data_IF_830906774997
#
_entry.id   IF_830906774997
#
_cell.length_a   1.000
_cell.length_b   1.000
_cell.length_c   1.000
_cell.angle_alpha   90.00
_cell.angle_beta   90.00
_cell.angle_gamma   90.00
#
_symmetry.space_group_name_H-M   'P 1'
#
loop_
_entity.id
_entity.type
_entity.pdbx_description
1 polymer ?
#
# COMPACT_ATOMS: atom_id res chain seq x y z
N UNK A 1 -97.03 -64.14 24.42
CA UNK A 1 -96.68 -63.50 26.14
C UNK A 1 -95.68 -63.08 25.81
N UNK A 2 -95.93 -61.18 25.30
CA UNK A 2 -95.78 -60.06 26.28
C UNK A 2 -94.90 -60.09 26.25
N UNK A 3 -94.32 -58.89 26.02
CA UNK A 3 -94.66 -57.53 25.89
C UNK A 3 -93.69 -56.16 25.47
N UNK A 4 -94.13 -55.52 24.50
CA UNK A 4 -94.71 -54.46 24.96
C UNK A 4 -93.36 -53.32 25.22
N UNK A 5 -93.30 -52.52 24.02
CA UNK A 5 -93.17 -51.07 24.27
C UNK A 5 -92.25 -50.32 25.05
N UNK A 6 -92.15 -49.00 25.10
CA UNK A 6 -92.37 -47.97 23.62
C UNK A 6 -90.84 -46.93 23.44
N UNK A 7 -91.25 -45.90 23.13
CA UNK A 7 -90.90 -44.95 22.29
C UNK A 7 -90.08 -44.26 22.94
N UNK A 8 -89.09 -43.33 22.62
CA UNK A 8 -88.84 -41.74 21.81
C UNK A 8 -87.88 -41.52 22.12
N UNK A 9 -87.25 -40.58 20.77
CA UNK A 9 -87.46 -39.38 20.15
C UNK A 9 -86.39 -38.54 20.61
N UNK A 10 -86.14 -37.99 19.68
CA UNK A 10 -85.90 -36.18 19.75
C UNK A 10 -84.40 -35.68 20.18
N UNK A 11 -84.17 -35.14 18.94
CA UNK A 11 -83.36 -34.04 18.71
C UNK A 11 -82.05 -33.93 18.38
N UNK A 12 -81.23 -34.17 17.59
CA UNK A 12 -81.45 -32.46 16.69
C UNK A 12 -80.23 -31.49 17.59
N UNK A 13 -78.93 -31.69 17.31
CA UNK A 13 -77.50 -30.29 17.45
C UNK A 13 -76.94 -30.88 16.53
N UNK A 14 -77.25 -29.52 15.29
CA UNK A 14 -76.82 -28.60 15.14
C UNK A 14 -74.96 -28.66 14.59
N UNK A 15 -74.12 -29.09 13.58
CA UNK A 15 -73.42 -28.59 12.90
C UNK A 15 -72.63 -27.37 13.82
N UNK A 16 -71.37 -28.02 14.18
CA UNK A 16 -70.27 -27.15 14.37
C UNK A 16 -69.47 -27.59 12.98
N UNK A 17 -69.22 -26.98 12.30
CA UNK A 17 -68.66 -26.35 11.49
C UNK A 17 -67.02 -25.87 11.95
N UNK A 18 -65.96 -26.89 12.18
CA UNK A 18 -64.55 -26.50 11.99
C UNK A 18 -64.01 -25.93 11.38
N UNK A 19 -64.40 -24.80 11.06
CA UNK A 19 -63.96 -24.21 10.29
C UNK A 19 -62.36 -23.66 10.85
N UNK A 20 -61.54 -24.76 10.52
CA UNK A 20 -60.35 -24.34 12.23
C UNK A 20 -59.34 -24.31 11.13
N UNK A 21 -58.57 -23.50 10.96
CA UNK A 21 -57.05 -23.22 11.23
C UNK A 21 -55.85 -24.19 10.24
N UNK A 22 -56.20 -24.28 9.54
CA UNK A 22 -55.36 -24.67 7.98
C UNK A 22 -54.52 -23.64 7.76
N UNK A 23 -54.97 -21.98 8.33
CA UNK A 23 -54.14 -20.75 7.72
C UNK A 23 -52.68 -20.59 8.30
N UNK A 24 -52.57 -20.67 9.49
CA UNK A 24 -51.34 -20.58 10.53
C UNK A 24 -50.15 -20.87 10.18
N UNK A 25 -50.13 -22.62 9.58
CA UNK A 25 -48.83 -22.61 9.25
C UNK A 25 -48.19 -22.42 8.05
N UNK A 26 -48.75 -21.54 6.98
CA UNK A 26 -48.24 -20.77 5.58
C UNK A 26 -48.23 -19.57 5.73
N UNK A 27 -48.78 -18.83 7.27
CA UNK A 27 -48.20 -17.47 7.52
C UNK A 27 -46.61 -17.19 8.49
N UNK A 28 -47.09 -18.69 9.68
CA UNK A 28 -45.32 -18.94 9.95
C UNK A 28 -44.46 -19.54 8.94
N UNK A 29 -44.37 -20.20 8.03
CA UNK A 29 -43.25 -20.33 7.03
C UNK A 29 -42.99 -19.08 6.38
N UNK A 30 -43.62 -17.89 6.22
CA UNK A 30 -43.57 -16.86 5.43
C UNK A 30 -42.60 -16.06 6.68
N UNK A 31 -43.15 -15.83 7.67
CA UNK A 31 -42.57 -15.01 8.96
C UNK A 31 -41.30 -15.64 8.81
N UNK A 32 -41.05 -16.89 9.36
CA UNK A 32 -39.48 -17.26 9.75
C UNK A 32 -38.84 -17.14 8.45
N UNK A 33 -39.45 -17.19 7.16
CA UNK A 33 -38.49 -16.81 5.77
C UNK A 33 -38.11 -15.18 5.64
N UNK A 34 -39.13 -14.13 6.63
CA UNK A 34 -38.93 -12.90 6.35
C UNK A 34 -38.03 -12.42 7.49
N UNK A 35 -37.64 -13.38 8.61
CA UNK A 35 -37.25 -12.77 10.07
C UNK A 35 -35.60 -13.16 9.35
N UNK A 36 -35.42 -14.91 9.13
CA UNK A 36 -34.75 -14.99 8.67
C UNK A 36 -33.46 -14.70 7.59
N UNK A 37 -34.60 -13.74 6.36
CA UNK A 37 -33.48 -13.29 5.23
C UNK A 37 -33.52 -11.34 5.92
N UNK A 38 -33.99 -11.06 7.19
CA UNK A 38 -33.87 -9.40 7.18
C UNK A 38 -32.70 -9.91 8.34
N UNK A 39 -32.34 -11.10 9.08
CA UNK A 39 -31.06 -11.32 10.34
C UNK A 39 -30.10 -11.27 9.01
N UNK A 40 -29.98 -12.28 7.66
CA UNK A 40 -29.30 -12.67 6.62
C UNK A 40 -28.66 -10.99 6.24
N UNK A 41 -29.48 -10.52 5.87
CA UNK A 41 -29.08 -8.83 5.11
C UNK A 41 -28.65 -7.72 6.11
N UNK A 42 -28.86 -8.45 6.91
CA UNK A 42 -28.51 -7.54 8.32
C UNK A 42 -26.65 -7.71 8.45
N UNK A 43 -26.35 -9.16 8.53
CA UNK A 43 -25.53 -9.51 8.87
C UNK A 43 -24.96 -9.27 7.52
N UNK A 44 -24.64 -10.01 6.29
CA UNK A 44 -24.31 -9.27 4.72
C UNK A 44 -24.12 -7.69 5.24
N UNK A 45 -25.04 -6.81 5.08
CA UNK A 45 -24.34 -5.43 5.18
C UNK A 45 -23.98 -4.90 6.29
N UNK A 46 -23.62 -5.65 7.45
CA UNK A 46 -22.64 -5.19 8.28
C UNK A 46 -21.81 -5.64 7.54
N UNK A 47 -21.39 -6.64 7.51
CA UNK A 47 -19.74 -7.35 6.82
C UNK A 47 -18.89 -6.16 5.73
N UNK A 48 -20.44 -6.02 5.13
CA UNK A 48 -19.60 -5.16 3.26
C UNK A 48 -19.89 -3.50 4.42
N UNK A 49 -20.27 -3.22 5.24
CA UNK A 49 -19.89 -1.77 6.03
C UNK A 49 -18.24 -2.02 6.88
N UNK A 50 -18.14 -2.95 7.06
CA UNK A 50 -16.60 -3.31 7.52
C UNK A 50 -15.63 -3.38 7.29
N UNK A 51 -15.73 -4.45 6.01
CA UNK A 51 -14.39 -4.80 5.21
C UNK A 51 -13.76 -3.65 4.49
N UNK A 52 -14.21 -2.01 4.21
CA UNK A 52 -13.51 -0.98 4.08
C UNK A 52 -12.55 -0.66 5.08
N UNK A 53 -12.85 -0.41 6.07
CA UNK A 53 -12.25 -0.14 7.75
C UNK A 53 -11.24 -1.24 7.92
N UNK A 54 -11.17 -2.51 7.59
CA UNK A 54 -10.22 -3.47 7.45
C UNK A 54 -9.24 -3.41 6.75
N UNK A 55 -9.63 -2.59 5.22
CA UNK A 55 -9.09 -2.26 4.58
C UNK A 55 -8.15 -0.78 4.63
N UNK A 56 -8.77 -0.20 4.89
CA UNK A 56 -8.41 1.33 5.28
C UNK A 56 -6.43 1.73 5.78
N UNK A 57 -5.82 0.67 6.62
CA UNK A 57 -5.06 0.60 6.89
C UNK A 57 -3.68 0.76 5.84
N UNK A 58 -4.20 -0.83 4.65
CA UNK A 58 -3.72 -0.96 3.13
C UNK A 58 -3.73 0.23 2.08
N UNK A 59 -5.16 1.20 2.31
CA UNK A 59 -5.74 1.55 1.43
C UNK A 59 -5.10 3.52 1.54
N UNK A 60 -4.62 3.72 2.18
CA UNK A 60 -3.95 4.94 2.57
C UNK A 60 -2.68 5.03 2.97
N UNK A 61 -1.76 5.30 2.37
CA UNK A 61 -0.78 6.31 1.97
C UNK A 61 0.82 5.15 2.94
N UNK A 62 0.59 4.47 3.75
CA UNK A 62 1.80 3.83 4.42
C UNK A 62 2.43 2.54 3.48
N UNK A 63 1.90 1.75 3.35
CA UNK A 63 1.66 0.83 2.16
C UNK A 63 2.86 1.32 0.88
N UNK A 64 1.97 2.41 0.22
CA UNK A 64 2.50 3.20 -0.99
C UNK A 64 4.02 3.74 -0.94
N UNK A 65 4.45 4.11 0.30
CA UNK A 65 5.81 4.57 0.44
C UNK A 65 6.86 4.04 0.61
N UNK A 66 6.64 2.97 1.44
CA UNK A 66 7.09 1.85 1.32
C UNK A 66 7.77 1.03 -0.48
N UNK A 67 6.31 1.13 -1.03
CA UNK A 67 6.30 0.39 -2.37
C UNK A 67 7.36 1.52 -3.47
N UNK A 68 6.88 2.67 -2.84
CA UNK A 68 7.65 4.01 -4.11
C UNK A 68 9.43 4.29 -3.28
N UNK A 69 9.64 4.01 -1.99
CA UNK A 69 10.86 4.07 -1.14
C UNK A 69 11.76 2.67 -1.76
N UNK A 70 10.69 1.58 -2.15
CA UNK A 70 11.92 0.49 -2.50
C UNK A 70 11.97 0.62 -4.06
N UNK A 71 11.30 1.02 -4.85
CA UNK A 71 10.97 0.79 -6.31
C UNK A 71 12.11 2.35 -6.68
N UNK A 72 12.06 2.98 -6.12
CA UNK A 72 13.26 4.41 -6.35
C UNK A 72 14.51 4.80 -5.67
N UNK A 73 14.85 3.38 -4.32
CA UNK A 73 15.93 3.60 -4.26
C UNK A 73 16.79 2.09 -5.00
N UNK A 74 15.90 1.17 -5.92
CA UNK A 74 16.45 0.22 -6.55
C UNK A 74 16.50 1.11 -7.95
N UNK A 75 15.50 1.74 -8.54
CA UNK A 75 16.07 2.49 -9.79
C UNK A 75 17.50 3.22 -9.86
N UNK A 76 17.55 4.30 -8.81
CA UNK A 76 18.92 5.15 -8.52
C UNK A 76 19.46 3.64 -8.31
N UNK A 77 20.19 3.04 -7.56
CA UNK A 77 21.02 1.36 -7.79
C UNK A 77 21.41 1.05 -9.07
N UNK A 78 20.35 0.45 -9.73
CA UNK A 78 20.52 -0.78 -10.27
C UNK A 78 20.12 -0.21 -11.64
N UNK A 79 19.92 1.48 -11.64
CA UNK A 79 19.61 1.92 -13.14
C UNK A 79 19.69 3.37 -13.39
N UNK A 80 19.37 4.27 -12.85
CA UNK A 80 19.51 5.45 -12.99
C UNK A 80 21.14 6.36 -12.90
N UNK A 81 22.05 5.49 -12.20
CA UNK A 81 23.52 5.93 -11.47
C UNK A 81 24.35 4.85 -12.38
N UNK A 82 23.88 3.72 -12.67
CA UNK A 82 24.81 2.90 -13.31
C UNK A 82 25.26 3.17 -14.88
N UNK A 83 26.38 3.27 -15.45
CA UNK A 83 26.93 2.69 -16.32
C UNK A 83 26.92 1.23 -17.01
N UNK A 84 27.04 0.42 -18.02
CA UNK A 84 26.74 -0.74 -18.50
C UNK A 84 28.38 -1.42 -17.43
N UNK A 85 28.07 -2.36 -16.20
CA UNK A 85 28.71 -2.77 -15.46
C UNK A 85 28.30 -3.84 -14.74
N UNK A 86 28.99 -4.17 -13.38
CA UNK A 86 28.67 -4.91 -12.51
C UNK A 86 27.71 -4.71 -11.87
N UNK A 87 26.32 -4.77 -10.80
CA UNK A 87 25.33 -5.03 -10.34
C UNK A 87 25.36 -4.16 -9.56
N UNK A 88 24.59 -2.89 -8.66
CA UNK A 88 24.97 -1.73 -7.78
C UNK A 88 26.52 -1.34 -7.51
N UNK A 89 26.99 -1.15 -8.99
CA UNK A 89 28.81 -0.60 -9.04
C UNK A 89 27.91 0.90 -9.83
N UNK A 90 27.82 2.19 -9.06
CA UNK A 90 27.96 3.49 -9.10
C UNK A 90 28.61 3.69 -10.32
N UNK A 91 28.52 4.72 -11.50
CA UNK A 91 28.94 5.43 -12.21
C UNK A 91 29.87 6.99 -11.25
N UNK A 92 30.46 7.11 -11.22
CA UNK A 92 31.32 8.34 -10.71
C UNK A 92 31.10 9.52 -11.15
N UNK A 93 30.63 9.45 -12.75
CA UNK A 93 30.42 10.71 -13.21
C UNK A 93 28.95 10.65 -13.56
N UNK A 94 28.02 9.99 -13.97
CA UNK A 94 27.08 10.21 -13.62
C UNK A 94 26.20 10.13 -12.48
N UNK A 95 27.01 9.57 -11.35
CA UNK A 95 26.33 10.25 -9.88
C UNK A 95 27.18 11.70 -9.47
N UNK A 96 28.07 12.32 -9.95
CA UNK A 96 28.55 13.64 -9.79
C UNK A 96 27.45 14.50 -10.39
N UNK A 97 27.03 13.98 -11.44
CA UNK A 97 26.37 15.18 -12.33
C UNK A 97 24.90 15.15 -11.92
N UNK A 98 24.36 13.74 -11.29
CA UNK A 98 23.37 14.21 -10.47
C UNK A 98 23.22 14.92 -9.91
N UNK A 99 23.81 14.90 -8.46
CA UNK A 99 24.01 15.34 -6.98
C UNK A 99 24.75 17.17 -7.62
N UNK A 100 25.05 17.02 -8.51
CA UNK A 100 25.78 18.50 -8.84
C UNK A 100 24.76 19.33 -9.51
N UNK A 101 23.66 18.89 -10.23
CA UNK A 101 22.21 19.14 -10.65
C UNK A 101 22.76 19.61 -12.23
N UNK A 102 24.16 19.51 -12.86
CA UNK A 102 24.87 19.43 -14.19
C UNK A 102 23.78 18.66 -15.00
N UNK A 103 23.99 18.56 -16.56
CA UNK A 103 23.31 18.16 -17.42
C UNK A 103 23.33 16.39 -17.46
N UNK A 104 22.64 15.16 -17.72
CA UNK A 104 23.29 14.16 -17.81
C UNK A 104 23.90 13.55 -18.97
N UNK A 105 25.43 13.27 -18.46
CA UNK A 105 25.86 12.60 -19.61
C UNK A 105 25.10 11.71 -20.52
N UNK A 106 26.11 11.40 -22.01
CA UNK A 106 24.91 10.65 -22.70
C UNK A 106 25.11 9.14 -22.36
N UNK A 107 26.13 8.93 -21.28
CA UNK A 107 26.07 7.50 -20.80
C UNK A 107 25.03 7.52 -19.43
N UNK A 108 24.49 8.21 -18.74
CA UNK A 108 23.52 8.41 -17.54
C UNK A 108 22.44 8.04 -18.01
N UNK A 109 21.34 7.37 -16.98
CA UNK A 109 20.35 7.14 -17.67
C UNK A 109 19.28 7.91 -16.56
N UNK A 110 19.26 9.03 -15.86
CA UNK A 110 18.73 9.64 -14.96
C UNK A 110 18.64 10.71 -16.14
N UNK A 111 16.86 11.02 -15.77
CA UNK A 111 16.09 12.21 -16.38
C UNK A 111 16.50 13.55 -15.84
N UNK A 112 15.99 13.41 -14.51
CA UNK A 112 16.30 14.91 -13.85
C UNK A 112 17.27 14.35 -12.75
N UNK A 113 18.02 15.43 -12.16
CA UNK A 113 18.58 15.61 -11.20
C UNK A 113 18.31 15.36 -9.94
N UNK A 114 19.82 15.65 -8.88
CA UNK A 114 19.12 15.43 -7.46
C UNK A 114 18.11 16.87 -7.04
N UNK A 115 18.20 18.00 -7.77
CA UNK A 115 17.49 19.05 -7.49
C UNK A 115 15.52 18.68 -7.84
N UNK A 116 15.52 17.93 -8.77
CA UNK A 116 14.09 17.41 -9.14
C UNK A 116 14.05 15.71 -9.26
N UNK A 117 14.25 15.24 -7.49
CA UNK A 117 13.40 13.73 -7.31
C UNK A 117 12.51 13.27 -7.86
N UNK A 118 11.71 14.62 -7.65
CA UNK A 118 10.09 14.01 -7.74
C UNK A 118 9.75 13.72 -9.52
N UNK A 119 10.40 14.34 -10.36
CA UNK A 119 10.35 14.44 -11.98
C UNK A 119 11.48 12.71 -12.19
N UNK A 120 12.71 12.31 -11.34
CA UNK A 120 12.95 11.79 -11.83
C UNK A 120 12.53 10.25 -11.10
N UNK A 121 11.84 9.98 -10.46
CA UNK A 121 11.04 8.85 -9.79
C UNK A 121 9.92 9.18 -9.85
N UNK A 122 9.37 9.77 -10.78
CA UNK A 122 7.36 10.01 -11.34
C UNK A 122 6.92 9.94 -10.16
N UNK A 123 7.33 10.63 -8.65
CA UNK A 123 6.52 10.76 -7.92
C UNK A 123 6.21 12.24 -7.73
N UNK A 124 4.84 11.80 -6.92
CA UNK A 124 3.78 13.03 -6.75
C UNK A 124 4.77 14.59 -6.35
N UNK A 125 4.58 15.49 -6.40
CA UNK A 125 5.26 16.77 -5.45
C UNK A 125 4.43 16.77 -3.43
N UNK A 126 3.56 16.35 -3.70
CA UNK A 126 3.02 16.24 -2.51
C UNK A 126 3.81 15.15 -1.46
N UNK A 127 4.78 14.26 -1.79
CA UNK A 127 5.29 13.31 -0.75
C UNK A 127 6.80 14.00 -0.61
N UNK A 128 6.75 14.41 0.24
CA UNK A 128 8.41 14.38 0.42
C UNK A 128 9.69 13.34 0.40
N UNK A 129 10.58 13.61 -0.30
CA UNK A 129 11.71 12.72 -0.49
C UNK A 129 13.00 13.33 -0.38
N UNK A 130 13.89 12.51 0.53
CA UNK A 130 14.84 12.57 0.98
C UNK A 130 16.47 11.10 0.40
N UNK A 131 17.15 11.62 -0.40
CA UNK A 131 18.06 10.41 -0.79
C UNK A 131 19.31 11.09 -0.32
N UNK A 132 19.84 9.90 0.63
CA UNK A 132 21.08 10.25 1.03
C UNK A 132 22.41 8.96 0.67
N UNK A 133 23.36 8.99 -0.19
CA UNK A 133 24.94 7.92 -0.06
C UNK A 133 25.58 8.66 0.74
N UNK A 134 25.57 7.22 2.04
CA UNK A 134 26.53 7.40 3.28
C UNK A 134 27.25 6.17 3.28
N UNK A 135 28.68 6.49 3.71
CA UNK A 135 29.30 5.81 4.16
C UNK A 135 30.38 5.80 5.46
N UNK A 136 30.01 4.72 6.27
CA UNK A 136 30.42 4.62 7.48
C UNK A 136 29.13 5.50 8.29
N UNK A 137 28.05 5.47 7.68
CA UNK A 137 26.89 6.61 8.36
C UNK A 137 26.84 7.92 8.11
N UNK A 138 28.47 8.15 7.56
CA UNK A 138 28.14 10.28 7.24
C UNK A 138 27.53 10.22 5.57
N UNK A 139 26.80 11.35 5.40
CA UNK A 139 26.88 11.51 3.89
C UNK A 139 27.91 11.63 3.27
N UNK A 140 28.17 10.85 2.46
CA UNK A 140 29.93 11.21 1.54
C UNK A 140 29.76 12.68 0.51
N UNK A 141 31.06 12.37 -0.09
CA UNK A 141 31.17 13.38 -0.50
C UNK A 141 31.46 12.84 -2.01
N UNK A 142 31.59 14.21 -3.41
CA UNK A 142 32.28 13.28 -4.26
C UNK A 142 33.12 14.74 -5.13
N UNK A 143 34.18 14.15 -5.06
CA UNK A 143 35.73 14.73 -5.17
C UNK A 143 36.49 13.90 -6.22
N UNK A 144 36.13 13.86 -7.56
CA UNK A 144 36.90 12.91 -8.61
C UNK A 144 37.83 13.14 -8.84
N UNK A 145 38.02 14.40 -8.86
CA UNK A 145 39.46 15.21 -9.47
C UNK A 145 40.46 16.48 -9.00
N UNK A 146 39.80 16.41 -7.31
CA UNK A 146 40.75 17.56 -6.32
C UNK A 146 41.03 18.08 -7.33
N UNK A 147 39.34 18.65 -7.61
CA UNK A 147 39.54 20.09 -8.71
C UNK A 147 39.21 21.17 -7.73
N UNK A 148 39.79 22.47 -8.11
CA UNK A 148 39.27 23.53 -7.38
C UNK A 148 38.04 24.14 -7.02
N UNK A 149 36.80 23.06 -7.41
CA UNK A 149 35.60 23.00 -6.82
C UNK A 149 35.38 22.66 -5.04
N UNK A 150 34.01 22.50 -4.70
CA UNK A 150 33.67 22.22 -3.43
C UNK A 150 33.48 21.12 -3.79
N UNK A 151 33.55 20.05 -2.82
CA UNK A 151 33.10 19.04 -3.22
C UNK A 151 31.53 18.90 -2.64
N UNK A 152 30.71 17.78 -4.20
CA UNK A 152 29.63 17.77 -3.61
C UNK A 152 29.12 16.91 -2.91
N UNK A 153 27.87 17.33 -2.16
CA UNK A 153 27.11 16.24 -1.10
C UNK A 153 26.39 15.79 -1.20
N UNK A 154 26.33 14.42 -1.38
CA UNK A 154 25.72 13.22 -1.87
C UNK A 154 24.47 12.89 -1.23
N UNK A 155 23.45 14.01 -1.39
CA UNK A 155 22.06 13.88 -0.81
C UNK A 155 21.38 15.13 -1.35
N UNK A 156 20.27 15.21 -1.24
CA UNK A 156 18.73 15.52 -1.82
C UNK A 156 18.08 15.85 -1.43
N UNK A 157 16.84 16.72 -1.91
CA UNK A 157 15.71 16.70 -0.84
C UNK A 157 16.00 17.59 0.45
N UNK A 158 14.61 17.44 1.40
CA UNK A 158 14.86 18.30 2.92
C UNK A 158 15.18 17.10 3.58
N UNK A 159 15.37 17.47 4.90
CA UNK A 159 15.55 16.05 5.46
C UNK A 159 13.94 15.72 6.23
N UNK A 160 13.98 14.61 6.55
CA UNK A 160 12.97 13.69 7.19
C UNK A 160 12.10 14.57 8.17
N UNK A 161 10.61 14.79 8.54
CA UNK A 161 10.38 15.41 9.45
C UNK A 161 10.29 14.35 10.36
N UNK A 162 9.92 15.17 11.99
CA UNK A 162 10.43 14.61 13.16
C UNK A 162 9.09 13.73 13.74
N UNK A 163 8.01 14.18 12.96
CA UNK A 163 6.71 14.12 13.73
C UNK A 163 5.59 13.16 12.24
N UNK A 164 5.97 12.82 11.28
CA UNK A 164 5.82 11.88 9.90
C UNK A 164 6.23 10.76 10.26
N UNK A 165 5.22 9.76 9.75
CA UNK A 165 6.07 8.22 9.12
C UNK A 165 7.11 8.19 8.12
N UNK A 166 7.92 7.81 8.50
CA UNK A 166 9.22 8.37 7.13
C UNK A 166 9.10 6.59 6.43
N UNK A 167 9.00 5.93 5.38
CA UNK A 167 9.14 5.04 4.89
C UNK A 167 10.92 5.15 4.17
N UNK A 168 11.86 4.04 4.55
CA UNK A 168 13.03 4.16 3.98
C UNK A 168 13.67 2.81 3.35
N UNK A 169 13.96 2.94 2.38
CA UNK A 169 14.72 1.86 1.44
C UNK A 169 15.82 2.08 1.30
N UNK A 170 16.95 1.15 1.51
CA UNK A 170 18.16 1.08 1.64
C UNK A 170 18.75 -0.03 0.29
N UNK A 171 19.95 0.34 -0.09
CA UNK A 171 20.62 -0.48 -0.92
C UNK A 171 22.42 -0.09 -0.71
N UNK A 172 23.14 -1.62 -1.01
CA UNK A 172 24.34 -1.15 -0.90
C UNK A 172 25.04 -1.19 -2.38
N UNK A 173 25.95 -0.16 -2.61
CA UNK A 173 26.90 0.03 -3.60
C UNK A 173 28.47 0.08 -3.60
N UNK A 174 28.65 0.31 -4.77
CA UNK A 174 30.14 0.36 -4.64
C UNK A 174 30.21 1.51 -5.49
N UNK A 175 31.35 2.65 -4.98
CA UNK A 175 31.47 4.15 -6.38
C UNK A 175 32.81 4.48 -5.11
N UNK A 176 33.49 4.59 -6.33
CA UNK A 176 34.41 5.44 -6.27
C UNK A 176 34.25 6.69 -6.30
N UNK A 177 34.56 7.42 -5.41
CA UNK A 177 33.89 8.81 -4.87
C UNK A 177 34.85 10.02 -4.78
N UNK A 178 36.51 9.71 -4.81
CA UNK A 178 37.31 10.63 -4.90
C UNK A 178 38.74 10.65 -6.24
N UNK A 179 37.96 9.36 -7.16
CA UNK A 179 38.59 9.03 -8.25
C UNK A 179 39.80 8.22 -8.10
N UNK A 180 40.17 7.82 -7.44
CA UNK A 180 41.40 7.37 -7.14
C UNK A 180 41.66 5.77 -7.60
N UNK A 181 40.53 5.13 -8.44
CA UNK A 181 40.26 3.74 -9.35
C UNK A 181 39.80 2.83 -8.18
N UNK A 182 39.75 3.24 -6.72
CA UNK A 182 39.66 2.05 -5.89
C UNK A 182 37.77 2.60 -5.56
N UNK A 183 36.88 1.32 -5.57
CA UNK A 183 35.66 1.29 -5.23
C UNK A 183 35.34 1.05 -3.90
N UNK A 184 34.60 2.10 -2.76
CA UNK A 184 34.19 2.34 -1.83
C UNK A 184 32.72 1.95 -1.65
N UNK A 185 32.30 1.14 -0.37
CA UNK A 185 30.68 0.83 -0.18
C UNK A 185 30.12 1.84 0.72
N UNK A 186 29.58 1.71 -0.45
CA UNK A 186 28.53 3.22 0.05
C UNK A 186 26.87 2.53 0.69
N UNK A 187 25.83 3.27 1.30
CA UNK A 187 24.80 2.53 1.29
C UNK A 187 23.52 4.18 0.91
N UNK A 188 23.18 3.46 -0.11
CA UNK A 188 21.60 4.77 -0.85
C UNK A 188 20.69 4.38 -0.10
N UNK A 189 20.38 5.23 0.95
CA UNK A 189 18.44 5.33 1.37
C UNK A 189 17.98 6.41 0.73
N UNK A 190 17.03 5.88 0.19
CA UNK A 190 15.94 6.75 -0.05
C UNK A 190 14.81 7.06 1.11
N UNK A 191 14.53 7.62 1.43
CA UNK A 191 13.52 8.13 2.09
C UNK A 191 12.20 8.82 1.63
N UNK A 192 10.39 8.81 1.83
CA UNK A 192 9.68 9.11 1.57
C UNK A 192 8.42 8.85 2.08
N UNK A 193 7.89 10.44 2.61
CA UNK A 193 6.71 10.78 3.85
C UNK A 193 5.75 11.17 3.01
#
# INVERSE_FOLDING_TARGET
>A
MSGDGPKRSTAGRRGGAGRGLRSDGRAQTVLDFVVGMSVFLTAVGFTFAFVPSLLEPYAVGEGATVIVAERGAARLAESSLVVDGPTATLSTACTLGFFDGAAAGDDCAWTASADDLHAELGVADRRGLNLTLTQNGTVGTLDPDGRDGDPVPMRAGPAPPRSESVSAASRIVALDADGDGERETHRLTLRVW
#
